data_IF_168352038683
#
_entry.id   IF_168352038683
#
_cell.length_a   1.000
_cell.length_b   1.000
_cell.length_c   1.000
_cell.angle_alpha   90.00
_cell.angle_beta   90.00
_cell.angle_gamma   90.00
#
_symmetry.space_group_name_H-M   'P 1'
#
loop_
_entity.id
_entity.type
_entity.pdbx_description
1 polymer ?
#
# COMPACT_ATOMS: atom_id res chain seq x y z
N UNK A 1 -18.41 15.45 -28.04
CA UNK A 1 -17.48 14.78 -27.62
C UNK A 1 -17.79 13.01 -27.73
N UNK A 2 -17.23 12.52 -28.32
CA UNK A 2 -17.65 10.91 -28.60
C UNK A 2 -17.95 9.92 -27.28
N UNK A 3 -19.05 9.73 -27.31
CA UNK A 3 -19.54 8.60 -25.89
C UNK A 3 -18.26 7.28 -26.28
N UNK A 4 -17.89 6.79 -27.24
CA UNK A 4 -17.29 5.73 -27.84
C UNK A 4 -15.65 6.25 -27.16
N UNK A 5 -15.11 7.17 -27.18
CA UNK A 5 -13.63 7.91 -27.24
C UNK A 5 -13.90 7.60 -25.37
N UNK A 6 -14.94 8.01 -24.87
CA UNK A 6 -14.85 7.98 -23.42
C UNK A 6 -15.15 6.91 -22.82
N UNK A 7 -16.02 6.22 -23.08
CA UNK A 7 -16.06 4.42 -22.97
C UNK A 7 -14.55 3.47 -22.86
N UNK A 8 -13.41 3.97 -24.32
CA UNK A 8 -12.47 3.53 -24.26
C UNK A 8 -11.46 3.92 -23.48
N UNK A 9 -11.22 5.08 -22.89
CA UNK A 9 -10.80 5.89 -21.47
C UNK A 9 -10.60 5.42 -20.20
N UNK A 10 -12.35 4.91 -20.12
CA UNK A 10 -12.67 4.54 -19.38
C UNK A 10 -11.98 3.09 -19.10
N UNK A 11 -12.05 2.41 -20.28
CA UNK A 11 -11.72 1.03 -20.30
C UNK A 11 -9.99 0.74 -19.60
N UNK A 12 -9.51 1.76 -20.40
CA UNK A 12 -8.24 1.57 -20.27
C UNK A 12 -7.44 1.98 -18.27
N UNK A 13 -8.41 3.30 -17.92
CA UNK A 13 -8.07 3.87 -16.86
C UNK A 13 -8.28 1.92 -15.40
N UNK A 14 -9.77 1.68 -15.78
CA UNK A 14 -9.71 -0.10 -15.12
C UNK A 14 -9.18 -0.79 -15.25
N UNK A 15 -8.55 -1.10 -16.32
CA UNK A 15 -7.51 -1.97 -16.41
C UNK A 15 -5.91 -1.51 -15.78
N UNK A 16 -5.83 -0.46 -15.97
CA UNK A 16 -4.19 -0.06 -15.30
C UNK A 16 -4.93 0.46 -13.23
N UNK A 17 -5.65 0.48 -13.10
CA UNK A 17 -6.31 0.61 -11.70
C UNK A 17 -6.16 -0.81 -11.30
N UNK A 18 -6.57 -1.92 -12.04
CA UNK A 18 -6.85 -3.41 -11.57
C UNK A 18 -4.81 -3.80 -11.63
N UNK A 19 -4.42 -3.06 -12.48
CA UNK A 19 -2.53 -3.99 -12.80
C UNK A 19 -2.24 -3.34 -11.16
N UNK A 20 -2.46 -2.01 -10.74
CA UNK A 20 -1.96 -1.21 -9.95
C UNK A 20 -2.12 -2.10 -9.09
N UNK A 21 -3.34 -1.93 -8.26
CA UNK A 21 -4.12 -2.95 -7.23
C UNK A 21 -3.35 -4.59 -6.69
N UNK A 22 -3.25 -5.23 -8.41
CA UNK A 22 -2.46 -6.75 -7.97
C UNK A 22 -1.36 -6.40 -7.48
N UNK A 23 0.25 -5.43 -8.05
CA UNK A 23 0.76 -5.19 -7.49
C UNK A 23 1.28 -4.74 -6.31
N UNK A 24 0.31 -3.92 -5.99
CA UNK A 24 0.31 -3.27 -4.37
C UNK A 24 -0.59 -4.26 -3.64
N UNK A 25 -0.60 -5.18 -3.53
CA UNK A 25 -1.30 -6.54 -2.96
C UNK A 25 -0.14 -7.66 -2.59
N UNK A 26 0.74 -7.12 -3.71
CA UNK A 26 1.93 -8.48 -3.36
C UNK A 26 3.25 -7.65 -2.31
N UNK A 27 2.96 -6.39 -2.55
CA UNK A 27 4.17 -5.64 -1.62
C UNK A 27 3.51 -5.23 -0.06
N UNK A 28 4.34 -6.05 1.04
CA UNK A 28 4.35 -6.33 2.09
C UNK A 28 5.47 -5.11 2.82
N UNK A 29 4.71 -4.55 3.71
CA UNK A 29 5.48 -3.95 5.20
C UNK A 29 5.05 -4.40 6.54
N UNK A 30 6.23 -4.31 7.12
CA UNK A 30 5.73 -4.44 8.58
C UNK A 30 6.39 -3.42 9.56
N UNK A 31 5.89 -3.39 11.40
CA UNK A 31 6.48 -2.54 11.45
C UNK A 31 6.19 -3.47 13.24
N UNK A 32 7.28 -2.80 14.24
CA UNK A 32 7.38 -3.71 14.86
C UNK A 32 7.54 -3.09 16.42
N UNK A 33 6.26 -2.69 17.49
CA UNK A 33 6.11 -2.51 18.05
C UNK A 33 6.48 -3.34 19.63
N UNK A 34 7.29 -3.16 20.85
CA UNK A 34 6.79 -3.69 22.06
C UNK A 34 6.75 -5.36 21.74
N UNK A 35 7.31 -5.78 20.59
CA UNK A 35 7.39 -7.39 20.54
C UNK A 35 5.96 -7.78 19.96
N UNK A 36 5.21 -7.04 19.33
CA UNK A 36 4.35 -7.07 18.11
C UNK A 36 4.70 -6.80 17.03
N UNK A 37 4.36 -7.43 16.05
CA UNK A 37 5.07 -7.22 14.65
C UNK A 37 3.61 -7.05 13.71
N UNK A 38 3.25 -6.02 12.83
CA UNK A 38 1.92 -6.23 12.05
C UNK A 38 2.79 -6.11 10.90
N UNK A 39 1.95 -6.75 9.74
CA UNK A 39 2.18 -6.32 8.28
C UNK A 39 0.74 -6.75 7.91
N UNK A 40 1.32 -5.51 6.58
CA UNK A 40 0.25 -4.65 6.00
C UNK A 40 0.63 -4.79 4.68
N UNK A 41 -0.11 -5.00 3.79
CA UNK A 41 0.54 -4.27 2.07
C UNK A 41 0.10 -3.36 1.45
N UNK A 42 0.82 -3.12 0.44
CA UNK A 42 0.77 -1.59 -0.49
C UNK A 42 -1.22 -1.25 -0.73
N UNK A 43 -1.31 -2.19 -0.75
CA UNK A 43 -3.40 -2.10 -0.78
C UNK A 43 -4.03 -1.61 0.88
N UNK A 44 -2.93 -1.34 1.61
CA UNK A 44 -3.36 -0.62 3.13
C UNK A 44 -4.20 -1.86 3.48
N UNK A 45 -3.91 -3.02 3.30
CA UNK A 45 -5.14 -4.22 3.98
C UNK A 45 -4.09 -4.64 5.02
N UNK A 46 -4.51 -5.07 5.98
CA UNK A 46 -3.40 -6.15 7.38
C UNK A 46 -3.55 -7.30 6.81
N UNK A 47 -2.23 -7.64 6.71
CA UNK A 47 -2.02 -9.05 6.18
C UNK A 47 -1.57 -10.10 7.91
N UNK A 48 -1.27 -9.51 8.80
CA UNK A 48 -0.28 -10.48 9.68
C UNK A 48 -0.53 -9.84 10.75
N UNK A 49 -0.75 -9.95 12.12
CA UNK A 49 -0.76 -10.03 13.55
C UNK A 49 0.72 -11.14 13.36
N UNK A 50 1.78 -11.15 14.44
CA UNK A 50 2.64 -11.90 15.47
C UNK A 50 2.99 -11.28 16.57
N UNK A 51 3.11 -11.83 17.08
CA UNK A 51 3.39 -11.62 18.89
C UNK A 51 5.00 -12.45 18.94
N UNK A 52 5.75 -11.88 18.77
CA UNK A 52 7.07 -12.30 19.40
C UNK A 52 7.42 -12.60 20.77
N UNK A 53 7.04 -11.72 21.43
CA UNK A 53 7.48 -11.47 22.85
C UNK A 53 5.89 -11.97 23.75
N UNK A 54 5.62 -12.94 24.27
CA UNK A 54 4.10 -13.39 24.29
C UNK A 54 4.76 -12.96 26.12
N UNK A 55 5.50 -12.53 26.68
CA UNK A 55 4.92 -11.93 28.10
C UNK A 55 4.46 -10.32 28.08
N UNK A 56 3.95 -9.78 26.53
CA UNK A 56 3.04 -8.67 26.33
C UNK A 56 2.02 -9.30 27.11
N UNK A 57 1.27 -10.67 26.50
CA UNK A 57 -0.03 -11.10 26.93
C UNK A 57 -0.83 -11.30 27.90
N UNK A 58 0.20 -11.00 29.30
CA UNK A 58 -0.43 -10.86 30.42
C UNK A 58 -0.39 -9.60 30.96
N UNK A 59 -0.07 -8.74 29.91
CA UNK A 59 -0.75 -7.08 30.26
C UNK A 59 -0.72 -6.50 28.95
N UNK A 60 -2.21 -6.42 29.16
CA UNK A 60 -3.65 -6.04 28.08
C UNK A 60 -3.04 -4.32 27.17
N UNK A 61 -2.94 -3.63 28.45
CA UNK A 61 -3.07 -2.07 28.45
C UNK A 61 -1.59 -2.02 27.38
N UNK A 62 -0.62 -2.67 27.59
CA UNK A 62 0.72 -2.84 27.03
C UNK A 62 0.41 -3.35 25.63
N UNK A 63 -0.22 -4.24 25.33
CA UNK A 63 -0.68 -5.60 24.29
C UNK A 63 -1.55 -4.05 23.37
N UNK A 64 -2.47 -3.29 23.40
CA UNK A 64 -3.20 -2.52 22.87
C UNK A 64 -2.04 -1.39 22.23
N UNK A 65 -1.11 -0.99 23.09
CA UNK A 65 -0.66 -0.33 22.84
C UNK A 65 0.08 -0.35 21.81
N UNK A 66 0.96 -1.25 21.99
CA UNK A 66 1.94 -1.93 20.93
C UNK A 66 1.47 -2.24 19.82
N UNK A 67 -0.14 -2.74 19.70
CA UNK A 67 -0.71 -3.14 18.28
C UNK A 67 -1.31 -1.33 17.44
N UNK A 68 -1.94 -0.71 18.63
CA UNK A 68 -2.12 0.34 18.31
C UNK A 68 -0.68 1.22 17.49
N UNK A 69 0.22 1.04 17.97
CA UNK A 69 1.58 1.91 17.51
C UNK A 69 2.20 1.25 15.97
N UNK A 70 2.31 -0.38 16.38
CA UNK A 70 2.53 -1.04 15.30
C UNK A 70 1.93 -0.70 14.12
N UNK A 71 0.53 -1.12 14.11
CA UNK A 71 -0.13 -1.05 13.12
C UNK A 71 -0.56 0.31 12.57
N UNK A 72 -0.50 1.97 13.19
CA UNK A 72 0.14 2.80 12.73
C UNK A 72 0.62 3.11 11.37
N UNK A 73 1.97 2.41 12.82
CA UNK A 73 3.56 2.82 11.87
C UNK A 73 3.65 1.76 10.18
N UNK A 74 3.05 0.68 10.22
CA UNK A 74 2.97 -0.28 9.44
C UNK A 74 2.26 0.34 7.82
N UNK A 75 0.67 1.38 8.81
CA UNK A 75 0.35 1.47 7.69
C UNK A 75 0.75 2.91 6.82
N UNK A 76 1.37 3.55 8.00
CA UNK A 76 2.07 4.87 7.02
C UNK A 76 3.35 4.26 6.37
N UNK A 77 4.27 3.35 6.29
CA UNK A 77 5.12 2.87 5.59
C UNK A 77 4.31 2.39 4.66
N UNK A 78 3.38 1.45 4.78
CA UNK A 78 2.85 1.10 3.43
C UNK A 78 2.11 2.30 2.48
N UNK A 79 1.67 3.37 3.14
CA UNK A 79 1.26 4.54 2.25
C UNK A 79 2.39 5.31 1.55
N UNK A 80 3.39 5.33 2.03
CA UNK A 80 4.80 5.79 1.51
C UNK A 80 4.99 5.04 0.63
N UNK A 81 5.70 3.77 0.59
CA UNK A 81 5.65 2.44 -0.63
C UNK A 81 4.52 2.91 -1.77
N UNK A 82 3.24 2.35 -1.19
CA UNK A 82 2.69 2.88 -2.46
C UNK A 82 2.26 4.01 -3.87
N UNK A 83 2.59 5.39 -2.76
CA UNK A 83 2.94 6.39 -3.16
C UNK A 83 4.38 6.30 -4.24
N UNK A 84 5.04 5.78 -3.74
CA UNK A 84 6.56 5.34 -4.78
C UNK A 84 6.08 4.53 -5.49
N UNK A 85 5.53 3.67 -5.47
CA UNK A 85 5.16 2.22 -6.48
C UNK A 85 4.22 3.68 -7.67
N UNK A 86 3.42 4.11 -6.78
CA UNK A 86 2.79 5.05 -8.45
C UNK A 86 3.31 5.66 -8.85
N UNK A 87 4.44 7.00 -7.98
CA UNK A 87 5.34 7.34 -8.88
C UNK A 87 6.13 6.85 -10.01
N UNK A 88 6.55 5.56 -9.45
CA UNK A 88 7.37 4.86 -10.73
C UNK A 88 6.51 4.16 -11.81
N UNK A 89 5.36 3.66 -11.31
CA UNK A 89 4.11 3.29 -12.63
C UNK A 89 4.22 4.69 -13.64
N UNK A 90 4.05 5.53 -13.02
CA UNK A 90 3.72 7.14 -13.41
C UNK A 90 4.67 7.21 -14.31
N UNK A 91 5.55 7.73 -13.41
CA UNK A 91 7.21 7.85 -14.24
C UNK A 91 7.40 7.18 -15.34
N UNK A 92 7.42 5.50 -15.25
CA UNK A 92 7.48 5.03 -16.08
C UNK A 92 6.81 5.23 -17.23
N UNK A 93 5.22 5.38 -17.33
CA UNK A 93 4.11 5.70 -17.72
C UNK A 93 4.56 7.35 -18.97
N UNK A 94 5.25 7.82 -18.32
CA UNK A 94 5.80 8.98 -18.04
C UNK A 94 6.12 9.39 -19.38
N UNK A 95 7.45 7.91 -19.65
CA UNK A 95 8.30 7.87 -21.04
C UNK A 95 7.27 7.95 -22.42
N UNK A 96 6.28 7.92 -21.87
CA UNK A 96 4.89 8.34 -23.07
C UNK A 96 5.54 9.60 -24.55
N UNK A 97 5.84 9.07 -25.29
CA UNK A 97 6.47 10.18 -26.35
C UNK A 97 5.25 10.89 -26.66
N UNK A 98 5.53 12.23 -26.31
CA UNK A 98 4.51 13.60 -26.27
C UNK A 98 5.14 14.55 -25.66
N UNK A 99 5.17 14.59 -24.48
CA UNK A 99 5.34 15.85 -23.66
C UNK A 99 7.23 16.41 -23.50
N UNK A 100 7.96 15.65 -24.44
CA UNK A 100 9.28 17.09 -24.30
C UNK A 100 9.68 17.83 -25.46
N UNK A 101 8.53 18.54 -26.10
CA UNK A 101 8.56 19.41 -27.24
C UNK A 101 7.55 20.74 -26.76
N UNK A 102 8.48 21.65 -25.90
CA UNK A 102 8.56 23.11 -25.41
C UNK A 102 9.42 23.75 -24.54
#
# INVERSE_FOLDING_TARGET
>A
MNMFGQMKDMYKLQQQAKKMKKELENVHVFAEEDGVKVTVSGEQKIVKYEILDESILSDAKRLEKALLTATNRAMTKAQQIAAEKMQEIMGGLGGLPGLGGN
#
